data_IF_819719907187
#
_entry.id   IF_819719907187
#
_cell.length_a   1.000
_cell.length_b   1.000
_cell.length_c   1.000
_cell.angle_alpha   90.00
_cell.angle_beta   90.00
_cell.angle_gamma   90.00
#
_symmetry.space_group_name_H-M   'P 1'
#
loop_
_entity.id
_entity.type
_entity.pdbx_description
1 polymer ?
#
# COMPACT_ATOMS: atom_id res chain seq x y z
N UNK A 1 -7.16 -13.62 12.79
CA UNK A 1 -6.60 -13.11 14.06
C UNK A 1 -6.00 -11.86 13.86
N UNK A 2 -5.58 -11.63 14.62
CA UNK A 2 -5.06 -9.76 14.57
C UNK A 2 -3.74 -10.07 15.40
N UNK A 3 -2.21 -9.55 14.56
CA UNK A 3 -1.53 -9.78 14.87
C UNK A 3 -0.59 -8.41 15.56
N UNK A 4 -0.10 -8.20 16.82
CA UNK A 4 0.40 -7.20 17.32
C UNK A 4 1.68 -6.85 16.81
N UNK A 5 2.33 -6.11 16.12
CA UNK A 5 3.52 -5.35 15.31
C UNK A 5 3.48 -4.08 16.43
N UNK A 6 4.78 -3.72 16.29
CA UNK A 6 5.64 -2.69 16.21
C UNK A 6 6.04 -1.66 14.78
N UNK A 7 5.25 -1.27 14.25
CA UNK A 7 5.50 -0.39 13.04
C UNK A 7 6.59 0.33 13.40
N UNK A 8 7.18 0.35 12.46
CA UNK A 8 8.84 1.36 12.47
C UNK A 8 8.71 1.86 10.82
N UNK A 9 8.46 0.95 9.81
CA UNK A 9 8.27 1.53 8.82
C UNK A 9 6.98 1.95 7.72
N UNK A 10 7.00 2.64 6.84
CA UNK A 10 6.03 2.68 6.33
C UNK A 10 6.26 2.66 4.37
N UNK A 11 5.47 1.72 4.28
CA UNK A 11 5.64 1.87 3.10
C UNK A 11 4.26 2.83 2.25
N UNK A 12 4.59 4.03 1.86
CA UNK A 12 3.38 4.40 1.25
C UNK A 12 3.54 4.43 -0.13
N UNK A 13 2.55 4.28 -0.78
CA UNK A 13 1.87 3.92 -2.40
C UNK A 13 1.02 5.19 -2.63
N UNK A 14 1.75 6.21 -3.82
CA UNK A 14 1.05 7.48 -4.64
C UNK A 14 0.26 6.92 -5.84
N UNK A 15 -0.92 7.13 -5.79
CA UNK A 15 -1.41 7.31 -7.59
C UNK A 15 -2.77 7.71 -7.63
N UNK A 16 -3.18 7.93 -9.19
CA UNK A 16 -4.33 8.47 -9.34
C UNK A 16 -5.67 7.30 -9.44
N UNK A 17 -6.82 7.23 -9.23
CA UNK A 17 -7.60 6.32 -9.84
C UNK A 17 -8.20 6.60 -11.27
N UNK A 18 -8.03 5.36 -11.99
CA UNK A 18 -8.92 5.34 -13.08
C UNK A 18 -10.34 5.45 -13.33
N UNK A 19 -11.21 6.11 -13.24
CA UNK A 19 -12.43 6.73 -13.00
C UNK A 19 -13.44 5.03 -13.34
N UNK A 20 -13.08 4.58 -14.46
CA UNK A 20 -14.14 3.34 -15.20
C UNK A 20 -13.52 2.18 -14.76
N UNK A 21 -12.32 2.15 -13.72
CA UNK A 21 -11.46 0.70 -13.27
C UNK A 21 -11.93 0.84 -11.18
N UNK A 22 -12.41 2.10 -10.90
CA UNK A 22 -12.28 2.15 -9.67
C UNK A 22 -13.32 0.47 -8.79
N UNK A 23 -14.28 0.25 -9.34
CA UNK A 23 -14.88 -1.30 -8.73
C UNK A 23 -13.67 -2.48 -8.81
N UNK A 24 -13.26 -2.52 -9.70
CA UNK A 24 -12.37 -3.55 -10.14
C UNK A 24 -11.33 -3.33 -9.01
N UNK A 25 -10.55 -2.05 -8.89
CA UNK A 25 -9.46 -1.34 -8.04
C UNK A 25 -9.65 -1.91 -7.05
N UNK A 26 -11.16 -1.61 -6.29
CA UNK A 26 -11.02 -2.37 -4.67
C UNK A 26 -11.40 -3.57 -4.74
N UNK A 27 -12.06 -4.40 -5.56
CA UNK A 27 -11.62 -5.95 -5.40
C UNK A 27 -10.61 -6.26 -5.52
N UNK A 28 -10.12 -5.84 -6.54
CA UNK A 28 -8.45 -6.66 -6.45
C UNK A 28 -7.67 -5.91 -5.07
N UNK A 29 -7.57 -5.12 -4.77
CA UNK A 29 -6.60 -4.38 -3.70
C UNK A 29 -7.63 -5.02 -2.10
N UNK A 30 -8.41 -5.27 -1.92
CA UNK A 30 -8.74 -5.71 -0.70
C UNK A 30 -9.02 -7.37 -0.84
N UNK A 31 -9.30 -8.15 -2.10
CA UNK A 31 -9.50 -9.41 -1.88
C UNK A 31 -7.81 -10.53 -2.15
N UNK A 32 -6.96 -9.21 -2.85
CA UNK A 32 -6.12 -9.75 -3.24
C UNK A 32 -4.55 -9.53 -2.90
N UNK A 33 -4.63 -7.86 -2.79
CA UNK A 33 -3.16 -7.37 -2.19
C UNK A 33 -3.00 -6.94 -0.85
N UNK A 34 -4.23 -7.02 -0.32
CA UNK A 34 -4.38 -6.46 1.06
C UNK A 34 -3.66 -8.06 1.78
N UNK A 35 -4.16 -9.05 2.05
CA UNK A 35 -4.23 -10.44 1.79
C UNK A 35 -2.97 -10.93 1.71
N UNK A 36 -2.47 -10.72 0.55
CA UNK A 36 -0.78 -10.73 -0.34
C UNK A 36 0.61 -10.36 0.80
N UNK A 37 -0.33 -9.29 1.12
CA UNK A 37 0.97 -8.33 1.90
C UNK A 37 0.91 -8.55 3.19
N UNK A 38 -0.10 -8.96 4.01
CA UNK A 38 -0.57 -9.27 5.24
C UNK A 38 0.15 -10.48 5.67
N UNK A 39 0.41 -11.81 4.84
CA UNK A 39 1.13 -12.83 5.32
C UNK A 39 2.62 -12.45 4.62
N UNK A 40 2.87 -11.51 4.13
CA UNK A 40 4.90 -10.86 4.50
C UNK A 40 4.80 -10.38 5.22
N UNK A 41 3.77 -9.88 6.01
CA UNK A 41 4.05 -8.91 7.27
C UNK A 41 4.40 -7.49 7.18
N UNK A 42 3.50 -7.37 6.03
CA UNK A 42 3.34 -6.00 5.47
C UNK A 42 1.79 -5.48 5.44
N UNK A 43 1.52 -4.68 6.62
CA UNK A 43 -0.22 -4.39 6.99
C UNK A 43 -0.49 -3.14 6.60
N UNK A 44 -1.71 -3.20 5.93
CA UNK A 44 -2.72 -2.01 5.72
C UNK A 44 -2.93 -0.89 6.71
N UNK A 45 -1.92 0.17 6.73
CA UNK A 45 -2.34 1.32 8.09
C UNK A 45 -3.69 1.94 7.55
N UNK A 46 -3.50 2.76 6.39
CA UNK A 46 -4.29 3.69 6.14
C UNK A 46 -4.22 3.89 4.64
N UNK A 47 -5.25 4.67 4.36
CA UNK A 47 -5.76 5.03 2.89
C UNK A 47 -6.00 6.52 2.82
N UNK A 48 -5.52 7.34 1.80
CA UNK A 48 -6.10 8.40 2.43
C UNK A 48 -6.83 9.23 0.92
N UNK A 49 -7.71 9.80 0.30
CA UNK A 49 -8.23 9.88 -0.54
C UNK A 49 -8.40 11.53 -1.02
N UNK A 50 -8.02 12.09 -1.70
CA UNK A 50 -7.77 13.36 -2.30
C UNK A 50 -8.37 13.26 -3.34
N UNK A 51 -9.41 14.41 -3.57
CA UNK A 51 -9.46 14.93 -4.73
C UNK A 51 -9.44 16.44 -5.40
N UNK A 52 -8.29 16.36 -6.65
CA UNK A 52 -8.62 17.26 -7.00
C UNK A 52 -8.52 18.10 -8.34
N UNK A 53 -9.41 18.74 -8.98
CA UNK A 53 -9.92 18.55 -10.56
C UNK A 53 -10.86 17.42 -10.99
N UNK A 54 -10.39 16.97 -11.73
CA UNK A 54 -11.16 15.55 -12.29
C UNK A 54 -10.99 14.48 -11.60
N UNK A 55 -9.34 14.32 -11.20
CA UNK A 55 -8.57 13.03 -10.46
C UNK A 55 -8.77 12.55 -9.53
N UNK A 56 -9.36 11.82 -8.58
CA UNK A 56 -9.02 11.51 -7.02
C UNK A 56 -7.51 10.83 -6.90
N UNK A 57 -7.16 11.47 -5.79
CA UNK A 57 -5.86 10.88 -5.74
C UNK A 57 -5.91 9.72 -4.82
N UNK A 58 -5.19 8.83 -4.14
CA UNK A 58 -5.16 7.97 -3.24
C UNK A 58 -3.67 8.14 -2.58
N UNK A 59 -3.29 8.05 -1.58
CA UNK A 59 -2.18 7.68 -1.03
C UNK A 59 -2.48 5.98 -0.33
N UNK A 60 -2.17 5.06 -0.41
CA UNK A 60 -1.90 3.74 0.90
C UNK A 60 -0.68 3.68 1.38
N UNK A 61 -1.28 3.43 2.79
CA UNK A 61 -0.09 3.07 3.87
C UNK A 61 -0.05 1.66 4.17
N UNK A 62 1.57 1.25 4.03
CA UNK A 62 1.34 -0.08 4.63
C UNK A 62 2.51 -0.45 5.86
N UNK A 63 2.41 -0.11 6.94
CA UNK A 63 3.23 -0.91 8.18
C UNK A 63 4.05 -1.99 8.27
N UNK A 64 5.52 -2.01 9.00
CA UNK A 64 6.11 -3.46 8.80
C UNK A 64 7.00 -3.19 10.09
N UNK A 65 7.56 -4.08 10.66
CA UNK A 65 7.94 -3.76 12.24
C UNK A 65 9.97 -3.41 11.41
N UNK A 66 10.29 -3.96 10.50
CA UNK A 66 11.84 -3.64 10.23
C UNK A 66 12.24 -3.68 8.80
N UNK A 67 13.27 -3.25 8.32
CA UNK A 67 13.00 -3.09 7.15
C UNK A 67 13.83 -3.95 6.25
N UNK A 68 14.56 -5.07 6.93
CA UNK A 68 14.65 -6.31 5.94
C UNK A 68 13.62 -7.05 5.52
N UNK A 69 12.65 -7.02 6.52
CA UNK A 69 11.33 -7.39 6.43
C UNK A 69 10.68 -6.57 4.86
N UNK A 70 10.69 -5.51 5.06
CA UNK A 70 10.34 -5.01 3.95
C UNK A 70 11.06 -5.20 2.70
N UNK A 71 11.81 -4.59 2.55
CA UNK A 71 13.03 -5.26 1.45
C UNK A 71 12.79 -6.17 0.74
N UNK A 72 12.36 -7.27 1.40
CA UNK A 72 12.46 -8.89 1.04
C UNK A 72 10.81 -8.53 0.51
N UNK A 73 9.86 -8.15 0.76
CA UNK A 73 8.83 -7.93 0.44
C UNK A 73 8.82 -7.26 -0.98
N UNK A 74 9.21 -6.10 -0.86
CA UNK A 74 10.00 -5.18 -2.33
C UNK A 74 10.35 -6.44 -3.53
N UNK A 75 11.37 -7.30 -3.06
CA UNK A 75 11.93 -7.43 -4.19
C UNK A 75 11.24 -9.29 -3.85
N UNK A 76 9.92 -9.52 -3.30
CA UNK A 76 9.43 -10.80 -4.07
C UNK A 76 8.61 -10.94 -4.99
N UNK A 77 8.45 -12.05 -5.48
CA UNK A 77 7.96 -12.49 -6.89
C UNK A 77 6.54 -11.72 -6.52
N UNK A 78 5.90 -12.35 -5.23
CA UNK A 78 4.32 -12.02 -5.06
C UNK A 78 4.24 -10.60 -4.94
N UNK A 79 4.62 -9.85 -4.33
CA UNK A 79 5.01 -8.42 -4.22
C UNK A 79 4.61 -7.68 -5.75
N UNK A 80 5.65 -8.01 -6.34
CA UNK A 80 5.97 -7.34 -7.80
C UNK A 80 4.80 -7.44 -8.51
N UNK A 81 4.28 -9.08 -9.11
CA UNK A 81 2.87 -9.07 -9.26
C UNK A 81 1.80 -8.70 -8.88
N UNK A 82 1.61 -8.40 -7.45
CA UNK A 82 0.43 -7.53 -6.97
C UNK A 82 0.99 -6.15 -7.60
N UNK A 83 1.92 -5.45 -7.49
CA UNK A 83 2.26 -4.25 -7.80
C UNK A 83 1.93 -4.04 -8.86
N UNK A 84 2.32 -4.84 -10.15
CA UNK A 84 2.04 -5.10 -11.42
C UNK A 84 0.88 -4.93 -12.05
N UNK A 85 -0.28 -5.85 -10.78
CA UNK A 85 -1.80 -5.84 -11.75
C UNK A 85 -2.20 -4.62 -10.98
N UNK A 86 -1.85 -4.18 -9.89
CA UNK A 86 -2.46 -2.75 -9.38
C UNK A 86 -2.15 -1.37 -10.55
N UNK A 87 -1.36 -1.74 -11.67
CA UNK A 87 -1.24 -0.09 -12.31
C UNK A 87 -1.97 -1.02 -13.26
N UNK A 88 -2.96 -1.94 -13.62
CA UNK A 88 -3.98 -1.99 -14.31
C UNK A 88 -5.19 -1.06 -14.38
N UNK A 89 -5.17 -0.71 -13.07
CA UNK A 89 -5.83 0.19 -12.30
C UNK A 89 -6.01 1.48 -12.48
N UNK A 90 -4.57 2.13 -12.74
CA UNK A 90 -4.48 3.24 -11.70
C UNK A 90 -3.38 4.41 -13.06
N UNK A 91 -3.08 5.31 -12.48
CA UNK A 91 -2.41 5.77 -12.96
C UNK A 91 -0.88 6.43 -12.49
N UNK A 92 -0.33 7.07 -12.76
CA UNK A 92 0.67 8.02 -12.06
C UNK A 92 1.36 7.19 -10.87
N UNK A 93 1.80 6.12 -11.14
CA UNK A 93 2.21 5.35 -9.49
C UNK A 93 3.92 5.75 -9.02
N UNK A 94 3.48 6.06 -7.97
CA UNK A 94 4.68 6.15 -7.08
C UNK A 94 5.04 5.68 -5.78
N UNK A 95 6.17 5.75 -5.40
CA UNK A 95 6.00 4.88 -3.66
C UNK A 95 7.88 5.20 -2.54
N UNK A 96 7.37 4.99 -1.78
CA UNK A 96 8.65 5.49 -0.99
C UNK A 96 8.21 4.78 -0.05
N UNK A 97 9.66 4.77 0.81
CA UNK A 97 9.88 4.05 2.50
C UNK A 97 9.83 4.79 2.71
N UNK A 98 9.23 5.64 4.28
CA UNK A 98 9.36 6.40 5.57
C UNK A 98 9.61 5.71 6.58
N UNK A 99 10.84 6.19 7.57
CA UNK A 99 10.43 5.67 8.63
C UNK A 99 8.92 6.14 9.54
N UNK A 100 8.09 5.16 10.07
CA UNK A 100 7.34 5.74 11.34
C UNK A 100 7.83 5.94 12.77
N UNK A 101 6.88 6.72 13.00
CA UNK A 101 7.22 7.04 14.55
C UNK A 101 6.01 6.86 14.95
N UNK A 102 5.67 6.52 15.63
CA UNK A 102 4.41 5.68 16.59
C UNK A 102 4.14 6.94 17.39
N UNK A 103 3.27 7.15 18.17
CA UNK A 103 3.05 8.18 19.07
C UNK A 103 2.91 9.01 18.96
N UNK A 104 3.04 10.25 19.30
CA UNK A 104 3.23 11.82 19.23
C UNK A 104 4.19 12.11 18.54
N UNK A 105 3.88 12.90 17.08
CA UNK A 105 4.83 13.61 16.17
C UNK A 105 5.18 15.24 16.90
N UNK A 106 5.26 15.64 18.05
CA UNK A 106 4.66 17.15 18.50
C UNK A 106 6.11 17.92 17.68
#
# INVERSE_FOLDING_TARGET
MTKNIAPRYKLTLYYDLIPSQIEDYYNFVMHEMVPAAQQMELYMFEVYHTVWGDCPHRQAEFVTEDLPTLRSVLQSETWQTMEKKLQEYITNYTWKIIPFRQGFQL
#
